data_IF_574251147553
#
_entry.id   IF_574251147553
#
_cell.length_a   1.000
_cell.length_b   1.000
_cell.length_c   1.000
_cell.angle_alpha   90.00
_cell.angle_beta   90.00
_cell.angle_gamma   90.00
#
_symmetry.space_group_name_H-M   'P 1'
#
loop_
_entity.id
_entity.type
_entity.pdbx_description
1 polymer ?
#
# COMPACT_ATOMS: atom_id res chain seq x y z
N UNK A 1 3.91 18.07 -10.98
CA UNK A 1 3.46 18.91 -11.75
C UNK A 1 1.66 18.33 -11.24
N UNK A 2 1.31 19.35 -10.36
CA UNK A 2 -0.29 19.29 -9.79
C UNK A 2 -1.22 19.64 -11.12
N UNK A 3 -2.23 18.77 -11.17
CA UNK A 3 -2.80 18.99 -12.42
C UNK A 3 -4.32 19.46 -11.43
N UNK A 4 -4.88 20.66 -11.97
CA UNK A 4 -6.30 21.20 -11.92
C UNK A 4 -7.17 21.32 -13.01
N UNK A 5 -8.25 20.81 -13.30
CA UNK A 5 -8.78 21.08 -14.29
C UNK A 5 -10.14 21.67 -13.95
N UNK A 6 -9.89 23.13 -14.44
CA UNK A 6 -11.31 24.22 -14.56
C UNK A 6 -11.70 24.21 -15.98
N UNK A 7 -12.99 24.32 -15.92
CA UNK A 7 -13.81 24.29 -17.10
C UNK A 7 -14.36 25.50 -17.86
N UNK A 8 -14.14 26.65 -18.37
CA UNK A 8 -14.71 27.84 -18.36
C UNK A 8 -14.21 28.96 -19.87
N UNK A 9 -15.33 29.27 -19.93
CA UNK A 9 -15.62 30.44 -21.52
C UNK A 9 -14.80 31.83 -20.90
N UNK A 10 -13.94 31.76 -20.64
CA UNK A 10 -12.79 33.12 -21.13
C UNK A 10 -13.18 34.65 -21.35
N UNK A 11 -12.80 35.42 -20.99
CA UNK A 11 -12.93 36.61 -21.57
C UNK A 11 -11.35 37.20 -21.59
N UNK A 12 -11.01 38.37 -22.38
CA UNK A 12 -9.77 38.70 -22.34
C UNK A 12 -8.91 39.33 -21.09
N UNK A 13 -9.34 39.06 -19.82
CA UNK A 13 -9.11 39.51 -18.69
C UNK A 13 -9.07 38.87 -17.09
N UNK A 14 -9.01 37.78 -17.96
CA UNK A 14 -8.94 35.96 -16.82
C UNK A 14 -7.93 36.09 -16.69
N UNK A 15 -7.06 35.86 -15.02
CA UNK A 15 -6.17 35.65 -14.10
C UNK A 15 -6.28 34.47 -13.36
N UNK A 16 -4.78 33.30 -13.57
CA UNK A 16 -5.04 32.13 -12.65
C UNK A 16 -3.98 32.45 -11.93
N UNK A 17 -4.65 32.52 -10.10
CA UNK A 17 -3.49 32.35 -9.50
C UNK A 17 -3.53 31.06 -8.58
N UNK A 18 -2.00 30.50 -7.67
CA UNK A 18 -1.93 30.05 -7.13
C UNK A 18 -1.35 30.21 -6.27
N UNK A 19 -1.67 29.39 -4.63
CA UNK A 19 -1.17 30.06 -3.08
C UNK A 19 -1.17 28.71 -2.89
N UNK A 20 0.19 28.71 -2.54
CA UNK A 20 0.35 27.29 -1.56
C UNK A 20 0.40 27.44 -0.29
N UNK A 21 0.03 27.26 1.17
CA UNK A 21 0.05 27.08 2.57
C UNK A 21 0.41 25.63 3.11
N UNK A 22 0.96 25.40 3.88
CA UNK A 22 1.56 24.95 4.65
C UNK A 22 0.16 23.87 6.14
N UNK A 23 -0.47 22.97 5.33
CA UNK A 23 -0.95 22.22 6.20
C UNK A 23 -0.67 21.29 7.33
N UNK A 24 0.54 20.91 7.47
CA UNK A 24 1.03 20.14 8.53
C UNK A 24 1.48 21.18 10.02
N UNK A 25 1.92 22.23 9.63
CA UNK A 25 2.41 23.36 10.56
C UNK A 25 1.94 24.61 10.77
N UNK A 26 1.85 25.25 11.47
CA UNK A 26 1.05 26.47 12.12
C UNK A 26 1.54 27.66 10.82
N UNK A 27 2.76 27.37 10.29
CA UNK A 27 3.34 28.34 9.49
C UNK A 27 2.81 28.68 8.37
N UNK A 28 1.95 30.07 7.85
CA UNK A 28 1.06 30.24 6.83
C UNK A 28 2.34 30.55 5.56
N UNK A 29 2.98 29.48 5.08
CA UNK A 29 3.62 29.97 3.89
C UNK A 29 2.84 30.42 2.74
N UNK A 30 2.94 31.63 1.92
CA UNK A 30 2.03 32.06 1.25
C UNK A 30 3.00 32.07 -0.15
N UNK A 31 2.57 30.99 -0.78
CA UNK A 31 3.53 31.51 -2.31
C UNK A 31 2.03 31.87 -2.94
N UNK A 32 2.51 32.81 -3.76
CA UNK A 32 1.49 33.55 -4.60
C UNK A 32 2.06 33.26 -6.19
N UNK A 33 1.49 32.82 -7.11
CA UNK A 33 1.78 32.63 -8.23
C UNK A 33 0.49 33.02 -9.34
N UNK A 34 1.00 34.26 -9.95
CA UNK A 34 0.13 34.95 -10.81
C UNK A 34 0.20 34.70 -12.59
N UNK A 35 -0.96 34.72 -13.08
CA UNK A 35 -0.50 34.48 -14.83
C UNK A 35 -1.68 34.78 -15.19
N UNK A 36 -1.37 35.74 -16.69
CA UNK A 36 -2.73 35.76 -17.32
C UNK A 36 -3.19 34.46 -18.46
N UNK A 37 -4.29 34.44 -18.06
CA UNK A 37 -4.66 33.64 -19.22
C UNK A 37 -4.82 33.55 -20.46
N UNK A 38 -4.08 32.63 -21.72
CA UNK A 38 -4.18 33.43 -22.88
C UNK A 38 -5.38 33.99 -23.68
N UNK A 39 -5.57 34.88 -24.21
CA UNK A 39 -6.88 35.12 -25.13
C UNK A 39 -7.24 33.52 -25.80
N UNK A 40 -8.56 33.46 -26.31
CA UNK A 40 -8.84 32.36 -26.95
C UNK A 40 -8.79 31.25 -26.84
N UNK A 41 -8.40 30.62 -24.93
CA UNK A 41 -8.29 29.44 -24.78
C UNK A 41 -9.38 28.84 -24.61
N UNK A 42 -9.58 27.84 -24.58
CA UNK A 42 -10.88 27.16 -24.86
C UNK A 42 -10.91 26.45 -23.60
N UNK A 43 -12.18 25.58 -23.22
CA UNK A 43 -12.57 24.58 -22.75
C UNK A 43 -11.30 23.69 -22.21
N UNK A 44 -10.79 23.28 -23.00
CA UNK A 44 -9.91 21.92 -23.27
C UNK A 44 -8.23 22.56 -23.32
N UNK A 45 -7.99 23.72 -23.38
CA UNK A 45 -6.48 24.31 -23.81
C UNK A 45 -6.31 23.87 -22.01
N UNK A 46 -4.98 22.95 -21.94
CA UNK A 46 -4.48 22.86 -20.68
C UNK A 46 -3.58 24.47 -20.81
N UNK A 47 -3.64 25.38 -19.24
CA UNK A 47 -3.00 26.61 -18.75
C UNK A 47 -2.07 25.36 -17.97
N UNK A 48 -1.07 26.02 -17.85
CA UNK A 48 0.18 25.61 -16.46
C UNK A 48 0.89 27.33 -15.58
N UNK A 49 0.60 26.89 -14.32
CA UNK A 49 1.35 28.11 -13.94
C UNK A 49 2.58 27.44 -12.86
N UNK A 50 3.68 27.66 -12.89
CA UNK A 50 4.54 27.00 -12.40
C UNK A 50 4.99 28.17 -10.87
N UNK A 51 5.48 27.74 -10.15
CA UNK A 51 6.07 28.19 -8.87
C UNK A 51 7.25 27.25 -8.03
N UNK A 52 7.66 28.14 -6.89
CA UNK A 52 8.55 27.39 -6.40
C UNK A 52 8.51 27.76 -4.86
N UNK A 53 8.95 26.35 -4.29
CA UNK A 53 8.64 26.34 -2.80
C UNK A 53 9.57 26.65 -2.27
N UNK A 54 10.85 27.62 -1.93
CA UNK A 54 12.66 27.23 -1.60
C UNK A 54 12.19 26.62 -0.10
N UNK A 55 13.01 25.74 0.07
CA UNK A 55 13.06 24.48 1.48
C UNK A 55 12.37 23.98 1.39
N UNK A 56 11.61 23.14 0.65
CA UNK A 56 10.47 22.58 1.39
C UNK A 56 10.47 21.53 2.60
N UNK A 57 9.90 21.42 3.22
CA UNK A 57 9.77 20.10 4.08
C UNK A 57 9.18 18.96 3.49
N UNK A 58 10.27 18.17 3.54
CA UNK A 58 9.80 16.57 2.82
C UNK A 58 8.30 15.64 3.65
N UNK A 59 7.87 15.24 2.76
CA UNK A 59 6.73 14.39 2.89
C UNK A 59 7.55 13.08 3.51
N UNK A 60 7.62 11.89 4.64
CA UNK A 60 8.14 10.35 4.46
C UNK A 60 7.24 10.00 5.37
N UNK A 61 7.68 8.52 5.99
CA UNK A 61 6.79 7.85 6.56
C UNK A 61 6.67 8.19 8.23
N UNK A 62 7.55 8.87 8.85
CA UNK A 62 7.25 9.45 10.13
C UNK A 62 7.00 10.83 10.24
N UNK A 63 7.14 11.92 9.33
CA UNK A 63 6.81 12.86 9.16
C UNK A 63 5.97 13.18 7.67
N UNK A 64 4.86 13.12 7.43
CA UNK A 64 3.93 13.13 6.59
C UNK A 64 3.89 14.62 6.08
N UNK A 65 4.70 15.21 5.92
CA UNK A 65 4.33 17.00 5.40
C UNK A 65 3.26 17.32 4.11
N UNK A 66 2.41 17.93 4.82
CA UNK A 66 1.68 18.08 3.32
C UNK A 66 1.44 19.40 3.15
N UNK A 67 1.46 19.71 2.10
CA UNK A 67 1.09 21.46 1.44
C UNK A 67 -0.56 21.36 0.56
N UNK A 68 -1.02 22.47 0.68
CA UNK A 68 -2.15 22.59 0.24
C UNK A 68 -2.05 23.76 -0.92
N UNK A 69 -2.41 23.17 -2.68
CA UNK A 69 -2.43 24.50 -3.40
C UNK A 69 -3.77 24.64 -3.44
N UNK A 70 -4.22 25.88 -3.36
CA UNK A 70 -5.67 26.54 -3.71
C UNK A 70 -5.15 27.39 -5.00
N UNK A 71 -5.66 27.29 -6.25
CA UNK A 71 -6.12 27.90 -7.55
C UNK A 71 -7.22 28.03 -7.44
N UNK A 72 -7.40 29.60 -8.13
CA UNK A 72 -8.30 30.68 -8.34
C UNK A 72 -8.43 30.82 -9.71
N UNK A 73 -9.33 31.14 -10.26
CA UNK A 73 -9.93 31.74 -11.67
C UNK A 73 -10.46 33.04 -11.54
N UNK A 74 -9.53 33.72 -11.75
CA UNK A 74 -10.20 35.66 -11.48
C UNK A 74 -11.01 36.52 -12.89
N UNK A 75 -11.74 36.84 -13.41
CA UNK A 75 -12.08 37.75 -14.24
C UNK A 75 -12.22 39.65 -13.74
N UNK A 76 -11.21 40.33 -13.72
CA UNK A 76 -11.38 41.60 -13.39
C UNK A 76 -11.69 41.26 -11.64
N UNK A 77 -12.48 41.91 -10.82
CA UNK A 77 -12.72 41.54 -9.64
C UNK A 77 -12.94 40.17 -8.96
N UNK A 78 -13.87 39.48 -10.18
CA UNK A 78 -14.95 38.22 -10.26
C UNK A 78 -14.20 37.20 -9.94
N UNK A 79 -14.20 36.66 -8.71
CA UNK A 79 -13.80 35.05 -8.86
C UNK A 79 -15.09 33.97 -9.59
N UNK A 80 -14.35 33.41 -10.22
CA UNK A 80 -14.93 32.41 -11.40
C UNK A 80 -15.38 31.29 -10.86
N UNK A 81 -14.04 30.43 -10.46
CA UNK A 81 -13.83 29.42 -9.70
C UNK A 81 -12.81 29.36 -8.88
N UNK A 82 -12.89 28.32 -8.26
CA UNK A 82 -11.23 27.87 -7.22
C UNK A 82 -11.58 26.70 -6.79
N UNK A 83 -10.28 25.81 -7.07
CA UNK A 83 -10.06 24.57 -6.83
C UNK A 83 -9.10 23.99 -5.49
N UNK A 84 -8.89 23.43 -4.65
CA UNK A 84 -8.09 22.99 -3.47
C UNK A 84 -6.98 21.75 -3.96
N UNK A 85 -5.58 21.13 -3.82
CA UNK A 85 -5.34 20.17 -3.87
C UNK A 85 -4.26 19.63 -3.20
N UNK A 86 -4.33 18.94 -2.10
CA UNK A 86 -3.20 17.97 -1.21
C UNK A 86 -2.11 17.80 -1.68
N UNK A 87 -0.88 17.84 -0.99
CA UNK A 87 0.26 17.45 -1.59
C UNK A 87 1.40 17.22 -0.80
N UNK A 88 2.25 16.31 -1.11
CA UNK A 88 3.67 16.64 -0.29
C UNK A 88 4.66 16.27 -1.60
N UNK A 89 6.14 16.81 -1.32
CA UNK A 89 7.19 16.77 -1.48
C UNK A 89 8.20 16.15 -0.91
N UNK A 90 8.81 14.63 -2.30
CA UNK A 90 9.61 13.99 -1.63
C UNK A 90 10.47 13.12 -3.02
N UNK A 91 11.70 12.39 -3.01
CA UNK A 91 12.76 11.87 -3.27
C UNK A 91 12.04 10.10 -3.50
N UNK A 92 11.34 9.34 -3.80
CA UNK A 92 11.04 7.92 -3.50
C UNK A 92 11.58 7.22 -5.14
N UNK A 93 12.85 6.32 -4.51
CA UNK A 93 13.47 5.90 -5.75
C UNK A 93 13.98 4.34 -5.19
N UNK A 94 13.24 3.14 -6.29
CA UNK A 94 14.05 2.20 -6.36
C UNK A 94 15.61 2.22 -6.80
N UNK A 95 16.26 1.38 -6.47
CA UNK A 95 17.38 0.63 -7.02
C UNK A 95 17.48 -0.62 -7.00
N UNK A 96 18.61 -1.06 -6.90
CA UNK A 96 19.07 -2.79 -7.26
C UNK A 96 19.17 -3.16 -6.06
N UNK A 97 20.01 -2.24 -4.76
CA UNK A 97 19.23 -2.86 -3.59
C UNK A 97 18.78 -2.38 -2.47
N UNK A 98 17.60 -1.90 -2.81
CA UNK A 98 16.68 -1.59 -2.05
C UNK A 98 15.77 -0.64 -2.36
N UNK A 99 14.72 0.02 -1.44
CA UNK A 99 14.18 1.50 -1.91
C UNK A 99 14.75 2.27 -1.24
N UNK A 100 14.69 3.78 -1.37
CA UNK A 100 14.90 4.90 -0.59
C UNK A 100 14.00 6.26 -0.82
N UNK A 101 13.64 6.71 0.51
CA UNK A 101 12.93 7.51 0.69
C UNK A 101 13.91 8.93 1.11
N UNK A 102 13.65 10.16 0.21
CA UNK A 102 14.43 11.21 0.50
C UNK A 102 16.03 10.80 1.05
N UNK A 103 16.62 10.20 -0.05
CA UNK A 103 17.90 9.87 0.42
C UNK A 103 17.98 8.12 1.35
N UNK A 104 17.10 8.31 1.87
CA UNK A 104 17.45 7.16 3.17
C UNK A 104 17.13 5.92 3.00
N UNK A 105 17.52 4.85 3.05
CA UNK A 105 17.58 3.33 2.99
C UNK A 105 15.80 2.89 3.45
N UNK A 106 14.90 2.54 2.88
CA UNK A 106 13.82 2.13 4.04
C UNK A 106 13.24 1.16 3.17
N UNK A 107 12.79 -0.22 4.39
CA UNK A 107 12.56 -1.48 4.18
C UNK A 107 11.05 -1.64 3.93
N UNK A 108 10.37 -1.82 2.35
CA UNK A 108 9.10 -1.65 2.26
C UNK A 108 8.53 -3.02 3.56
N UNK A 109 7.44 -2.73 4.10
CA UNK A 109 6.90 -3.58 5.11
C UNK A 109 5.36 -3.46 4.64
N UNK A 110 4.87 -4.41 4.09
CA UNK A 110 2.97 -3.64 3.67
C UNK A 110 2.61 -5.07 3.84
N UNK A 111 1.15 -4.97 3.88
CA UNK A 111 0.09 -5.82 3.31
C UNK A 111 -0.76 -5.53 2.00
N UNK A 112 -1.55 -6.40 2.05
CA UNK A 112 -2.78 -5.95 0.37
C UNK A 112 -3.92 -5.78 1.01
N UNK A 113 -3.79 -5.38 0.37
CA UNK A 113 -5.82 -4.82 0.92
C UNK A 113 -6.99 -4.58 0.10
N UNK A 114 -7.66 -5.46 -0.08
CA UNK A 114 -8.49 -5.27 -0.62
C UNK A 114 -9.50 -4.41 -0.36
N UNK A 115 -10.49 -3.75 -1.09
CA UNK A 115 -11.46 -2.42 -0.88
C UNK A 115 -12.54 -2.77 -0.36
N UNK A 116 -13.22 -3.81 0.69
CA UNK A 116 -14.58 -4.58 1.25
C UNK A 116 -14.36 -4.59 2.53
N UNK A 117 -16.01 -4.69 2.82
CA UNK A 117 -16.70 -4.22 4.15
C UNK A 117 -17.58 -5.46 4.05
N UNK A 118 -18.00 -5.90 4.79
CA UNK A 118 -19.17 -7.16 5.29
C UNK A 118 -20.71 -6.70 5.04
N UNK A 119 -21.56 -6.59 4.42
CA UNK A 119 -22.77 -6.12 4.15
C UNK A 119 -22.56 -5.38 2.90
N UNK A 120 -21.66 -4.17 3.39
CA UNK A 120 -21.55 -3.15 1.79
C UNK A 120 -20.89 -3.25 0.77
N UNK A 121 -19.98 -4.73 0.72
CA UNK A 121 -18.88 -4.95 0.05
C UNK A 121 -17.92 -3.85 -0.85
N UNK A 122 -17.84 -3.19 -1.62
CA UNK A 122 -16.97 -2.66 -2.10
C UNK A 122 -17.34 -0.94 -2.24
N UNK A 123 -19.36 -0.56 -1.41
CA UNK A 123 -19.49 0.53 -1.01
C UNK A 123 -19.17 1.13 0.15
N UNK A 124 -17.69 0.57 0.56
CA UNK A 124 -17.53 1.20 1.87
C UNK A 124 -17.57 2.37 2.42
N UNK A 125 -18.21 3.01 3.04
CA UNK A 125 -18.34 4.56 3.17
C UNK A 125 -16.71 5.21 4.21
N UNK A 126 -16.38 6.49 4.31
CA UNK A 126 -15.34 7.40 3.91
C UNK A 126 -14.87 6.72 5.53
N UNK A 127 -15.15 6.81 6.86
CA UNK A 127 -15.12 6.23 7.88
C UNK A 127 -14.12 4.82 7.93
N UNK A 128 -14.68 3.74 7.42
CA UNK A 128 -14.33 3.03 7.19
C UNK A 128 -13.18 2.55 6.33
N UNK A 129 -13.01 3.54 4.86
CA UNK A 129 -11.76 3.55 4.32
C UNK A 129 -10.70 4.22 5.37
N UNK A 130 -10.78 5.28 5.99
CA UNK A 130 -9.72 5.81 6.69
C UNK A 130 -9.69 4.99 7.74
N UNK A 131 -10.49 3.59 8.29
CA UNK A 131 -10.03 2.91 9.79
C UNK A 131 -9.02 2.36 9.37
N UNK A 132 -9.19 1.69 7.74
CA UNK A 132 -8.15 0.71 7.38
C UNK A 132 -6.99 0.84 7.29
N UNK A 133 -7.27 2.35 6.79
CA UNK A 133 -5.32 3.27 6.75
C UNK A 133 -4.51 3.45 8.49
N UNK A 134 -6.16 3.55 9.19
CA UNK A 134 -5.28 4.08 10.57
C UNK A 134 -4.59 2.72 11.38
N UNK A 135 -5.72 1.27 10.72
CA UNK A 135 -5.52 0.46 11.26
C UNK A 135 -3.74 -0.30 10.76
N UNK A 136 -3.60 -0.44 9.68
CA UNK A 136 -2.10 -0.40 8.55
C UNK A 136 -1.32 0.11 9.55
N UNK A 137 -1.59 1.74 9.52
CA UNK A 137 -0.13 2.20 10.50
C UNK A 137 -0.10 2.02 11.82
N UNK A 138 -1.06 2.00 12.70
CA UNK A 138 -1.21 2.39 13.85
C UNK A 138 -1.27 1.16 14.83
N UNK A 139 -1.84 0.20 14.38
CA UNK A 139 -1.84 -1.31 14.96
C UNK A 139 -0.99 -1.99 14.24
N UNK A 140 -1.04 -2.58 13.25
CA UNK A 140 0.09 -2.87 12.53
C UNK A 140 1.58 -2.87 12.36
N UNK A 141 1.82 -1.55 12.50
CA UNK A 141 3.32 -1.02 12.39
C UNK A 141 3.53 -0.86 11.17
N UNK A 142 3.08 -0.83 10.19
CA UNK A 142 3.15 -0.94 8.91
C UNK A 142 4.08 0.08 8.07
N UNK A 143 4.56 0.08 7.13
CA UNK A 143 5.26 1.31 6.38
C UNK A 143 4.25 1.46 4.94
N UNK A 144 3.78 0.37 4.44
CA UNK A 144 3.28 0.71 2.97
C UNK A 144 2.02 -0.32 3.01
N UNK A 145 1.43 -0.04 1.63
CA UNK A 145 -0.02 -1.26 1.68
C UNK A 145 -0.15 -1.24 0.12
N UNK A 146 -0.11 -2.23 -0.46
CA UNK A 146 -0.56 -2.47 -2.01
C UNK A 146 -2.01 -2.31 -2.25
N UNK A 147 -2.62 -1.67 -3.04
CA UNK A 147 -4.12 -1.94 -3.05
C UNK A 147 -4.07 -2.59 -4.78
N UNK A 148 -4.81 -4.27 -3.65
CA UNK A 148 -4.86 -5.00 -5.06
C UNK A 148 -6.40 -5.40 -5.16
N UNK A 149 -6.32 -5.79 -6.05
CA UNK A 149 -5.77 -5.33 -7.69
C UNK A 149 -6.74 -4.25 -8.53
N UNK A 150 -6.98 -2.97 -8.18
CA UNK A 150 -7.46 -1.99 -9.00
C UNK A 150 -7.68 -0.64 -7.89
N UNK A 151 -7.65 0.60 -8.47
CA UNK A 151 -7.94 1.60 -7.38
C UNK A 151 -8.55 1.80 -6.31
N UNK A 152 -8.14 2.23 -5.59
CA UNK A 152 -8.93 2.37 -4.43
C UNK A 152 -9.40 3.87 -3.71
N UNK A 153 -10.37 3.83 -3.09
CA UNK A 153 -11.03 5.63 -2.75
C UNK A 153 -10.11 6.06 -2.06
N UNK A 154 -10.39 7.65 -2.70
CA UNK A 154 -9.67 9.00 -2.18
C UNK A 154 -9.47 8.85 -0.87
N UNK A 155 -10.31 8.51 0.15
CA UNK A 155 -10.56 8.86 1.52
C UNK A 155 -9.87 7.65 2.15
N UNK A 156 -8.91 6.54 1.41
CA UNK A 156 -8.22 6.13 1.99
C UNK A 156 -6.62 6.42 1.49
N UNK A 157 -6.36 6.88 0.23
CA UNK A 157 -5.44 7.13 -0.32
C UNK A 157 -4.70 8.61 0.68
N UNK A 158 -5.91 9.74 0.24
CA UNK A 158 -5.59 11.03 1.46
C UNK A 158 -5.29 10.97 2.58
N UNK A 159 -5.90 9.40 3.25
CA UNK A 159 -5.57 8.72 4.81
C UNK A 159 -3.98 8.36 5.08
N UNK A 160 -4.02 7.63 3.93
CA UNK A 160 -2.31 7.50 3.39
C UNK A 160 -1.16 8.82 3.78
N UNK A 161 -1.87 9.58 3.07
CA UNK A 161 -1.12 10.96 2.38
C UNK A 161 -0.64 11.29 4.16
N UNK A 162 -1.65 11.40 4.83
CA UNK A 162 -1.98 11.88 6.20
C UNK A 162 -1.29 11.33 7.28
N UNK A 163 -0.76 9.86 7.19
CA UNK A 163 0.19 8.72 7.76
C UNK A 163 0.94 8.61 7.64
N UNK A 164 1.80 9.02 6.41
CA UNK A 164 3.06 8.45 5.80
C UNK A 164 2.65 6.88 5.31
N UNK A 165 1.75 6.46 5.13
CA UNK A 165 1.97 5.45 4.56
C UNK A 165 2.13 4.99 2.83
N UNK A 166 3.19 4.52 2.65
CA UNK A 166 3.50 4.50 1.31
C UNK A 166 2.47 3.08 0.30
N UNK A 167 2.11 3.62 -0.91
CA UNK A 167 0.96 2.77 -1.63
C UNK A 167 1.45 2.48 -3.00
N UNK A 168 1.76 0.96 -3.19
CA UNK A 168 1.47 0.45 -4.46
C UNK A 168 0.45 0.44 -5.18
N UNK A 169 -0.03 1.08 -5.97
CA UNK A 169 -1.62 1.05 -6.45
C UNK A 169 -1.68 0.54 -8.16
N UNK A 170 -2.67 -0.51 -8.57
CA UNK A 170 -2.50 -0.43 -9.68
C UNK A 170 -3.64 -0.56 -10.62
N UNK A 171 -3.81 -0.99 -12.08
CA UNK A 171 -4.85 -0.87 -12.66
C UNK A 171 -5.85 -2.13 -12.46
N UNK A 172 -7.14 -1.95 -12.95
CA UNK A 172 -7.95 -3.03 -12.33
C UNK A 172 -7.80 -4.61 -13.11
N UNK A 173 -7.18 -5.46 -12.59
CA UNK A 173 -7.65 -6.73 -13.57
C UNK A 173 -6.60 -8.20 -12.92
N UNK A 174 -7.22 -8.85 -13.03
CA UNK A 174 -6.43 -10.74 -12.44
C UNK A 174 -6.62 -11.52 -13.26
N UNK A 175 -5.12 -11.95 -13.45
CA UNK A 175 -5.06 -13.25 -14.20
C UNK A 175 -5.41 -13.06 -15.95
N UNK A 176 -6.72 -12.83 -16.46
CA UNK A 176 -7.23 -12.43 -17.83
C UNK A 176 -6.58 -10.97 -18.49
N UNK A 177 -6.37 -11.44 -19.39
CA UNK A 177 -6.09 -10.10 -20.42
C UNK A 177 -7.20 -10.94 -21.74
N UNK A 178 -7.78 -9.56 -22.12
CA UNK A 178 -8.96 -9.62 -22.67
C UNK A 178 -8.35 -9.58 -24.63
N UNK A 179 -9.24 -9.40 -25.53
CA UNK A 179 -9.07 -8.87 -26.77
C UNK A 179 -8.64 -7.45 -27.06
N UNK A 180 -8.10 -7.18 -28.14
CA UNK A 180 -7.77 -5.64 -28.74
C UNK A 180 -8.58 -4.39 -28.31
N UNK A 181 -9.61 -4.71 -27.86
CA UNK A 181 -10.66 -3.66 -27.73
C UNK A 181 -10.77 -3.30 -26.23
N UNK A 182 -10.42 -4.77 -25.82
CA UNK A 182 -10.13 -4.73 -24.24
C UNK A 182 -8.67 -4.24 -23.63
N UNK A 183 -7.92 -4.55 -24.26
CA UNK A 183 -6.57 -3.81 -23.95
C UNK A 183 -6.45 -2.27 -24.42
N UNK A 184 -7.09 -2.26 -25.28
CA UNK A 184 -7.30 -0.38 -25.54
C UNK A 184 -8.26 0.09 -24.67
N UNK A 185 -9.00 -0.23 -23.64
CA UNK A 185 -10.10 0.03 -22.27
C UNK A 185 -8.98 0.06 -21.61
N UNK A 186 -8.08 -0.67 -21.27
CA UNK A 186 -7.29 -1.09 -19.80
C UNK A 186 -6.30 0.21 -19.86
N UNK A 187 -5.79 0.38 -21.60
CA UNK A 187 -4.79 1.14 -21.49
C UNK A 187 -5.27 2.68 -20.67
N UNK A 188 -6.54 2.95 -21.31
CA UNK A 188 -7.51 4.00 -20.63
C UNK A 188 -7.43 4.05 -19.40
N UNK A 189 -7.48 2.61 -18.88
CA UNK A 189 -8.30 2.75 -17.33
C UNK A 189 -6.96 3.17 -16.27
N UNK A 190 -5.27 2.55 -17.00
CA UNK A 190 -4.36 3.26 -16.44
C UNK A 190 -3.86 4.82 -16.66
N UNK A 191 -4.28 5.14 -17.63
CA UNK A 191 -4.36 6.42 -17.98
C UNK A 191 -5.00 7.21 -16.57
N UNK A 192 -6.26 7.16 -16.68
CA UNK A 192 -7.49 7.51 -15.85
C UNK A 192 -6.85 7.20 -14.56
N UNK A 193 -6.28 6.33 -14.16
CA UNK A 193 -5.98 6.16 -12.49
C UNK A 193 -4.79 7.04 -12.31
N UNK A 194 -3.74 7.47 -13.08
CA UNK A 194 -2.39 8.05 -13.30
C UNK A 194 -3.08 9.71 -13.04
N UNK A 195 -3.71 9.64 -13.94
CA UNK A 195 -4.38 11.46 -14.08
C UNK A 195 -5.27 11.49 -12.64
N UNK A 196 -6.32 10.72 -12.28
CA UNK A 196 -6.68 10.73 -11.14
C UNK A 196 -5.66 11.24 -9.38
N UNK A 197 -4.66 9.98 -9.58
CA UNK A 197 -4.26 9.91 -7.95
C UNK A 197 -2.41 10.15 -8.26
N UNK A 198 -2.34 11.37 -9.15
CA UNK A 198 -0.57 11.23 -9.28
C UNK A 198 -0.08 12.56 -8.15
N UNK A 199 -1.21 13.09 -7.82
CA UNK A 199 -1.06 14.02 -6.91
C UNK A 199 -1.03 13.53 -5.11
N UNK A 200 -0.98 12.11 -4.93
CA UNK A 200 -0.80 11.34 -3.36
C UNK A 200 0.68 11.37 -3.59
N UNK A 201 1.20 12.04 -2.38
CA UNK A 201 3.35 11.30 -1.93
C UNK A 201 2.79 10.12 -1.90
N UNK A 202 2.03 9.56 -1.00
CA UNK A 202 1.93 8.10 -0.46
C UNK A 202 2.08 7.49 -1.86
N UNK A 203 1.95 7.46 -3.21
CA UNK A 203 1.71 6.76 -3.73
C UNK A 203 3.31 6.53 -4.66
N UNK A 204 4.10 5.82 -4.32
CA UNK A 204 5.38 5.28 -4.94
C UNK A 204 5.69 4.47 -6.07
N UNK A 205 4.69 4.24 -6.65
CA UNK A 205 4.94 2.57 -7.32
C UNK A 205 3.07 2.61 -8.32
N UNK A 206 3.42 2.66 -9.63
CA UNK A 206 2.15 2.52 -10.47
C UNK A 206 2.27 1.23 -11.05
N UNK A 207 1.30 0.33 -10.80
CA UNK A 207 1.22 -0.96 -11.38
C UNK A 207 0.47 -1.05 -12.54
N UNK A 208 1.37 -1.38 -13.44
CA UNK A 208 0.78 -1.22 -15.04
C UNK A 208 1.07 -2.26 -15.90
N UNK A 209 0.54 -3.35 -15.25
CA UNK A 209 0.71 -5.01 -15.49
C UNK A 209 -0.64 -5.37 -14.74
N UNK A 210 -1.31 -6.25 -15.42
CA UNK A 210 -2.65 -7.54 -14.96
C UNK A 210 -1.80 -8.13 -13.64
N UNK A 211 -2.55 -7.88 -12.51
CA UNK A 211 -2.11 -9.08 -11.46
C UNK A 211 -1.75 -10.73 -12.17
N UNK A 212 -0.49 -11.09 -12.00
CA UNK A 212 -0.63 -12.63 -12.17
C UNK A 212 -0.80 -13.33 -13.16
N UNK A 213 -1.21 -12.05 -14.63
CA UNK A 213 -1.36 -12.35 -16.00
C UNK A 213 0.07 -12.77 -16.63
N UNK A 214 -0.07 -14.05 -17.80
CA UNK A 214 0.62 -13.89 -19.05
C UNK A 214 1.72 -13.18 -19.54
N UNK A 215 2.80 -12.65 -19.76
CA UNK A 215 3.54 -11.89 -20.70
C UNK A 215 2.56 -11.53 -21.95
N UNK A 216 2.74 -10.38 -22.08
CA UNK A 216 1.79 -9.69 -22.89
C UNK A 216 2.83 -8.59 -23.65
N UNK A 217 3.74 -8.72 -23.93
CA UNK A 217 4.92 -7.61 -24.48
C UNK A 217 4.13 -6.66 -25.01
N UNK A 218 3.18 -6.06 -26.28
CA UNK A 218 3.06 -5.24 -26.87
C UNK A 218 1.48 -4.35 -26.12
N UNK A 219 1.73 -5.27 -24.90
CA UNK A 219 0.58 -4.54 -24.08
C UNK A 219 0.76 -4.10 -23.33
N UNK A 220 1.83 -4.17 -22.36
CA UNK A 220 2.53 -4.03 -21.48
C UNK A 220 3.47 -2.78 -21.49
N UNK A 221 4.17 -2.95 -22.81
CA UNK A 221 4.59 -1.75 -23.77
C UNK A 221 3.66 -0.23 -23.46
N UNK A 222 2.87 -0.44 -23.93
CA UNK A 222 1.50 0.73 -23.85
C UNK A 222 1.33 1.29 -22.54
N UNK A 223 0.88 0.62 -21.65
CA UNK A 223 0.90 0.84 -20.35
C UNK A 223 1.69 0.92 -19.27
N UNK A 224 3.20 0.91 -20.19
CA UNK A 224 4.47 1.63 -18.88
C UNK A 224 4.55 3.00 -20.13
N UNK A 225 4.37 2.95 -21.74
CA UNK A 225 5.10 4.41 -22.09
C UNK A 225 3.58 5.59 -21.62
N UNK A 226 2.40 5.23 -21.11
CA UNK A 226 1.38 5.82 -20.82
C UNK A 226 1.91 6.10 -19.54
N UNK A 227 2.47 5.58 -18.45
CA UNK A 227 2.32 6.01 -17.22
C UNK A 227 3.78 6.97 -17.13
N UNK A 228 4.65 6.71 -17.86
CA UNK A 228 5.75 7.24 -17.55
C UNK A 228 5.51 8.37 -18.65
N UNK A 229 4.56 8.96 -19.55
CA UNK A 229 4.24 10.50 -20.30
C UNK A 229 3.41 10.60 -19.13
N UNK A 230 2.70 10.76 -18.19
CA UNK A 230 1.83 11.36 -17.16
C UNK A 230 2.52 11.04 -16.20
N UNK A 231 3.47 10.69 -15.60
CA UNK A 231 3.70 10.65 -14.27
C UNK A 231 5.51 10.32 -14.41
N UNK A 232 6.39 11.36 -14.87
CA UNK A 232 7.63 10.70 -14.91
C UNK A 232 8.24 11.22 -13.95
N UNK A 233 7.74 10.98 -12.72
CA UNK A 233 7.95 10.76 -11.18
C UNK A 233 8.42 10.16 -10.38
N UNK A 234 7.62 8.70 -10.81
CA UNK A 234 7.11 7.62 -10.23
C UNK A 234 7.62 6.61 -11.03
N UNK A 235 8.13 5.13 -10.56
CA UNK A 235 8.48 4.26 -11.59
C UNK A 235 7.20 3.50 -11.74
N UNK A 236 7.11 2.26 -12.59
CA UNK A 236 6.52 1.55 -12.84
C UNK A 236 6.86 -0.50 -12.27
N UNK A 237 5.60 -0.44 -12.06
CA UNK A 237 5.79 -2.32 -11.66
C UNK A 237 4.71 -3.30 -12.18
N UNK A 238 5.02 -3.94 -12.10
CA UNK A 238 3.86 -5.15 -12.56
C UNK A 238 3.75 -6.67 -12.11
N UNK A 239 2.91 -6.73 -11.39
CA UNK A 239 3.05 -7.96 -10.50
C UNK A 239 2.66 -9.46 -11.45
N UNK A 240 3.97 -10.10 -10.93
CA UNK A 240 3.72 -11.51 -11.98
C UNK A 240 3.75 -12.75 -10.98
N UNK A 241 3.21 -14.07 -11.30
CA UNK A 241 3.28 -15.27 -10.16
C UNK A 241 4.24 -15.87 -11.22
N UNK A 242 4.54 -15.45 -12.12
CA UNK A 242 5.69 -16.85 -13.44
C UNK A 242 7.15 -16.22 -13.33
N UNK A 243 8.02 -16.90 -12.76
CA UNK A 243 9.36 -16.53 -12.46
C UNK A 243 10.20 -16.49 -14.21
N UNK A 244 11.10 -15.66 -14.14
CA UNK A 244 11.62 -15.49 -15.47
C UNK A 244 10.93 -14.73 -16.78
N UNK A 245 9.39 -14.06 -16.34
CA UNK A 245 8.87 -13.14 -17.00
C UNK A 245 9.60 -11.94 -17.50
N UNK A 246 8.86 -11.23 -18.82
CA UNK A 246 9.74 -9.99 -19.22
C UNK A 246 9.97 -9.15 -18.52
N UNK A 247 10.63 -8.48 -17.94
CA UNK A 247 10.71 -7.17 -17.53
C UNK A 247 10.61 -5.65 -18.37
N UNK A 248 9.65 -4.95 -18.51
CA UNK A 248 8.95 -3.95 -18.84
C UNK A 248 8.82 -2.50 -18.25
N UNK A 249 8.73 -2.80 -16.96
CA UNK A 249 8.29 -2.28 -16.04
C UNK A 249 10.03 -1.74 -15.47
N UNK A 250 10.19 -0.64 -14.68
CA UNK A 250 11.34 -0.31 -13.57
C UNK A 250 11.25 -1.34 -12.41
N UNK A 251 10.36 -1.89 -12.12
CA UNK A 251 10.52 -2.51 -10.38
C UNK A 251 10.12 -3.89 -11.01
N UNK A 252 10.77 -4.81 -10.62
CA UNK A 252 10.31 -5.94 -10.93
C UNK A 252 9.71 -6.36 -9.60
N UNK A 253 8.35 -7.22 -9.97
CA UNK A 253 7.43 -7.49 -8.58
C UNK A 253 6.89 -8.98 -8.90
N UNK A 254 7.09 -9.26 -7.93
CA UNK A 254 6.26 -11.00 -8.29
C UNK A 254 5.91 -11.12 -7.05
N UNK A 255 5.09 -12.08 -7.09
CA UNK A 255 3.90 -12.61 -5.56
C UNK A 255 5.04 -14.73 -5.93
N UNK A 256 5.65 -14.11 -4.53
CA UNK A 256 6.71 -15.04 -3.66
C UNK A 256 6.01 -15.86 -3.10
N UNK A 257 4.92 -17.16 -3.80
CA UNK A 257 4.64 -18.29 -2.82
C UNK A 257 5.43 -19.80 -2.79
N UNK A 258 6.71 -19.29 -2.47
CA UNK A 258 7.34 -20.37 -2.33
C UNK A 258 7.19 -21.24 -0.70
N UNK A 259 6.70 -20.43 0.03
CA UNK A 259 7.02 -20.69 1.72
C UNK A 259 5.69 -21.41 1.92
N UNK A 260 5.63 -22.70 1.93
CA UNK A 260 4.72 -23.90 2.50
C UNK A 260 4.86 -24.54 4.01
N UNK A 261 5.73 -24.19 4.91
CA UNK A 261 6.10 -24.02 6.35
C UNK A 261 7.30 -24.66 6.55
N UNK A 262 7.64 -25.65 5.35
CA UNK A 262 8.94 -26.42 5.38
C UNK A 262 9.87 -25.62 4.91
N UNK A 263 10.20 -25.05 3.31
CA UNK A 263 10.54 -24.09 3.00
C UNK A 263 11.04 -22.79 3.41
N UNK A 264 12.71 -22.20 2.76
CA UNK A 264 12.72 -20.70 3.21
C UNK A 264 11.91 -20.12 3.16
N UNK A 265 11.34 -19.05 3.66
CA UNK A 265 10.71 -18.11 3.54
C UNK A 265 10.01 -17.37 1.61
N UNK A 266 11.26 -16.87 1.02
CA UNK A 266 11.21 -16.51 -0.19
C UNK A 266 12.54 -17.18 -1.21
N UNK A 267 12.05 -17.00 -2.13
CA UNK A 267 13.56 -17.14 -2.90
C UNK A 267 14.11 -15.93 -3.53
N UNK A 268 15.66 -16.21 -3.51
CA UNK A 268 16.66 -15.45 -3.78
C UNK A 268 16.40 -14.82 -5.24
N UNK A 269 16.20 -13.48 -5.16
CA UNK A 269 15.98 -12.57 -6.74
C UNK A 269 16.73 -13.46 -7.42
N UNK A 270 17.99 -13.84 -7.93
CA UNK A 270 18.44 -14.47 -8.59
C UNK A 270 17.77 -15.68 -9.17
N UNK A 271 16.96 -16.24 -8.33
CA UNK A 271 15.89 -17.42 -8.74
C UNK A 271 14.98 -16.47 -9.73
N UNK A 272 14.60 -15.79 -9.43
CA UNK A 272 13.01 -15.23 -9.98
C UNK A 272 13.08 -14.91 -10.83
N UNK A 273 14.25 -13.56 -11.33
CA UNK A 273 14.39 -12.99 -12.57
C UNK A 273 15.95 -12.77 -12.81
N UNK A 274 16.15 -12.40 -14.32
CA UNK A 274 17.41 -12.49 -14.85
C UNK A 274 17.95 -11.25 -14.70
N UNK A 275 17.12 -10.15 -14.69
CA UNK A 275 17.12 -8.51 -14.39
C UNK A 275 17.61 -8.19 -12.98
N UNK A 276 19.21 -9.04 -12.53
CA UNK A 276 19.24 -8.69 -11.24
C UNK A 276 20.08 -7.11 -11.11
N UNK A 277 19.70 -6.15 -12.06
CA UNK A 277 20.16 -5.37 -12.10
C UNK A 277 19.24 -4.34 -11.35
N UNK A 278 18.07 -4.98 -11.93
CA UNK A 278 16.83 -3.79 -11.72
C UNK A 278 16.28 -4.39 -10.11
N UNK A 279 15.52 -2.78 -9.48
CA UNK A 279 14.83 -3.46 -8.30
C UNK A 279 14.10 -4.43 -8.31
N UNK A 280 13.96 -5.15 -7.14
CA UNK A 280 13.24 -6.26 -7.22
C UNK A 280 11.92 -5.98 -5.63
N UNK A 281 10.62 -6.28 -5.75
CA UNK A 281 10.03 -6.27 -4.98
C UNK A 281 9.05 -7.56 -4.56
N UNK A 282 8.62 -8.02 -3.73
CA UNK A 282 7.70 -9.48 -3.13
C UNK A 282 6.30 -8.76 -3.21
N UNK A 283 5.64 -8.87 -4.33
CA UNK A 283 4.19 -8.36 -3.81
C UNK A 283 3.41 -9.04 -3.02
N UNK A 284 3.30 -10.55 -3.03
CA UNK A 284 2.25 -11.21 -2.25
C UNK A 284 3.17 -12.51 -1.90
N UNK A 285 2.85 -12.81 -0.59
CA UNK A 285 3.12 -14.24 -0.27
C UNK A 285 2.28 -14.77 0.83
N UNK A 286 2.48 -16.18 1.34
CA UNK A 286 1.59 -17.06 2.48
C UNK A 286 -0.15 -16.64 1.60
N UNK A 287 -0.86 -16.36 2.49
CA UNK A 287 -2.57 -15.98 2.41
C UNK A 287 -3.33 -17.53 1.92
N UNK A 288 -3.40 -17.87 0.78
CA UNK A 288 -3.94 -18.72 -0.12
C UNK A 288 -3.73 -20.17 0.62
N UNK A 289 -2.21 -20.09 0.81
CA UNK A 289 -1.51 -21.57 0.67
C UNK A 289 -1.55 -22.14 2.53
N UNK A 290 -2.11 -21.23 3.28
CA UNK A 290 -2.67 -21.29 4.73
C UNK A 290 -3.90 -21.01 4.87
N UNK A 291 -4.99 -20.85 4.81
CA UNK A 291 -6.33 -20.08 5.20
C UNK A 291 -6.33 -20.93 6.41
N UNK A 292 -6.38 -19.48 7.29
CA UNK A 292 -6.79 -20.11 8.50
C UNK A 292 -7.95 -18.77 9.62
N UNK A 293 -8.96 -19.37 10.12
CA UNK A 293 -9.97 -18.46 11.07
C UNK A 293 -9.63 -18.39 11.74
N UNK A 294 -10.29 -17.40 12.36
CA UNK A 294 -9.76 -16.46 13.96
C UNK A 294 -10.59 -17.88 14.85
N UNK A 295 -11.43 -18.30 14.78
CA UNK A 295 -11.65 -19.34 15.88
C UNK A 295 -11.07 -21.18 15.21
N UNK A 296 -9.92 -20.72 14.45
CA UNK A 296 -9.26 -22.37 14.69
C UNK A 296 -8.69 -22.80 15.35
N UNK A 297 -7.90 -24.19 15.29
CA UNK A 297 -7.47 -24.82 16.40
C UNK A 297 -6.24 -23.49 16.97
N UNK A 298 -5.66 -24.01 18.33
CA UNK A 298 -4.49 -22.98 18.28
C UNK A 298 -3.24 -23.02 17.83
N UNK A 299 -3.26 -24.71 17.16
CA UNK A 299 -1.91 -24.55 16.82
C UNK A 299 -1.78 -24.18 15.35
N UNK A 300 -3.11 -23.70 14.68
CA UNK A 300 -3.28 -23.57 12.98
C UNK A 300 -3.12 -22.22 12.62
N UNK A 301 -3.41 -21.50 14.29
CA UNK A 301 -3.70 -20.38 14.13
C UNK A 301 -1.97 -19.85 14.39
N UNK A 302 -1.87 -20.30 15.50
CA UNK A 302 -0.06 -19.83 15.52
C UNK A 302 1.01 -20.29 14.45
N UNK A 303 0.80 -21.54 13.64
CA UNK A 303 1.61 -21.55 11.91
C UNK A 303 1.10 -20.65 11.31
N UNK A 304 0.21 -20.07 11.40
CA UNK A 304 -0.09 -18.93 10.68
C UNK A 304 0.80 -17.95 10.77
N UNK A 305 0.73 -17.51 11.90
CA UNK A 305 1.89 -16.31 12.36
C UNK A 305 2.72 -16.81 12.45
N UNK A 306 3.63 -18.05 12.60
CA UNK A 306 4.72 -18.42 12.26
C UNK A 306 5.27 -18.64 10.83
N UNK A 307 4.51 -18.89 9.93
CA UNK A 307 4.30 -18.61 8.18
C UNK A 307 4.49 -17.07 8.01
N UNK A 308 3.96 -15.97 8.23
CA UNK A 308 4.35 -14.75 7.63
C UNK A 308 5.65 -14.43 8.49
N UNK A 309 6.50 -14.93 10.06
CA UNK A 309 7.05 -14.33 10.33
C UNK A 309 8.48 -15.08 9.88
N UNK A 310 8.63 -16.03 9.31
CA UNK A 310 9.44 -17.01 8.42
C UNK A 310 9.51 -16.34 7.02
N UNK A 311 8.76 -15.46 6.38
CA UNK A 311 8.92 -14.88 5.13
C UNK A 311 9.67 -13.93 5.72
N UNK A 312 9.03 -12.80 6.35
CA UNK A 312 9.75 -11.67 7.04
C UNK A 312 11.00 -11.87 7.43
N UNK A 313 11.58 -12.66 7.81
CA UNK A 313 13.01 -13.07 8.11
C UNK A 313 13.74 -13.31 7.11
N UNK A 314 13.30 -13.94 6.25
CA UNK A 314 13.85 -14.29 4.95
C UNK A 314 14.25 -13.25 4.30
N UNK A 315 12.76 -12.32 3.78
CA UNK A 315 13.22 -10.95 3.47
C UNK A 315 13.92 -10.35 4.06
N UNK A 316 14.31 -9.89 5.33
CA UNK A 316 14.51 -9.10 6.26
C UNK A 316 16.47 -9.62 5.70
N UNK A 317 16.48 -10.82 5.74
CA UNK A 317 18.16 -11.62 5.40
C UNK A 317 18.51 -11.51 4.15
N UNK A 318 17.76 -10.94 2.94
CA UNK A 318 18.15 -10.44 1.69
C UNK A 318 18.27 -8.95 1.26
N UNK A 319 19.25 -8.17 1.37
CA UNK A 319 19.48 -6.62 0.99
C UNK A 319 19.30 -6.09 -0.97
N UNK A 320 18.82 -6.99 -1.20
CA UNK A 320 18.63 -6.74 -3.17
C UNK A 320 17.41 -7.03 -3.26
N UNK A 321 16.66 -7.17 -2.01
CA UNK A 321 14.99 -7.01 -1.79
C UNK A 321 14.30 -5.37 -1.23
N UNK A 322 13.85 -4.94 -2.01
CA UNK A 322 13.01 -3.48 -1.78
C UNK A 322 11.94 -3.76 -0.25
N UNK A 323 11.48 -4.92 -0.22
CA UNK A 323 10.28 -5.39 1.02
C UNK A 323 9.52 -6.22 0.15
N UNK A 324 8.13 -6.15 1.35
CA UNK A 324 7.11 -7.18 0.66
C UNK A 324 6.42 -6.96 0.94
N UNK A 325 5.35 -7.59 0.52
CA UNK A 325 3.48 -7.14 1.27
C UNK A 325 2.96 -8.78 0.88
N UNK A 326 2.44 -8.88 2.20
CA UNK A 326 2.06 -10.17 2.52
C UNK A 326 0.52 -10.02 1.89
N UNK A 327 0.17 -11.67 1.70
CA UNK A 327 -1.71 -11.41 1.33
C UNK A 327 -2.09 -11.98 2.31
N UNK A 328 -2.88 -11.51 3.02
CA UNK A 328 -3.23 -9.94 3.04
C UNK A 328 -3.92 -9.34 4.29
N UNK A 329 -4.27 -7.98 5.25
CA UNK A 329 -4.68 -7.48 5.52
C UNK A 329 -5.70 -7.89 6.29
N UNK A 330 -7.04 -8.28 5.32
CA UNK A 330 -8.01 -8.88 6.29
C UNK A 330 -8.86 -9.89 5.57
N UNK A 331 -9.83 -10.90 6.28
CA UNK A 331 -10.20 -12.32 5.29
C UNK A 331 -11.36 -10.95 4.56
N UNK A 332 -11.91 -11.52 3.20
CA UNK A 332 -12.88 -10.91 2.29
C UNK A 332 -13.84 -11.94 1.39
N UNK A 333 -14.53 -11.44 1.24
CA UNK A 333 -15.73 -12.34 0.33
C UNK A 333 -15.04 -12.00 -1.60
N UNK A 334 -15.40 -13.79 -1.45
CA UNK A 334 -14.63 -14.02 -2.79
C UNK A 334 -16.28 -14.96 -4.18
N UNK A 335 -15.79 -15.34 -5.00
CA UNK A 335 -16.54 -15.81 -6.30
C UNK A 335 -16.49 -17.38 -5.49
N UNK A 336 -17.50 -17.99 -6.03
CA UNK A 336 -17.85 -19.22 -5.85
C UNK A 336 -16.22 -20.43 -6.19
N UNK A 337 -15.70 -19.90 -6.27
CA UNK A 337 -14.26 -21.15 -7.48
C UNK A 337 -13.27 -20.40 -6.87
N UNK A 338 -13.44 -19.89 -5.53
CA UNK A 338 -12.07 -19.88 -4.89
C UNK A 338 -12.86 -18.90 -3.11
N UNK A 339 -12.32 -19.91 -2.37
CA UNK A 339 -12.18 -19.65 -0.91
C UNK A 339 -13.00 -20.47 -0.17
N UNK A 340 -13.84 -20.96 1.07
CA UNK A 340 -13.87 -21.52 1.46
C UNK A 340 -15.29 -21.63 1.07
N UNK A 341 -15.95 -23.14 1.12
CA UNK A 341 -17.39 -23.08 0.63
C UNK A 341 -18.04 -22.03 1.02
N UNK A 342 -18.00 -21.17 1.98
CA UNK A 342 -18.92 -20.08 2.64
C UNK A 342 -18.24 -19.04 1.59
N UNK A 343 -17.91 -18.87 0.17
CA UNK A 343 -17.13 -18.03 -0.60
C UNK A 343 -16.50 -17.06 0.66
N UNK A 344 -16.05 -17.01 1.11
CA UNK A 344 -15.09 -16.40 1.96
C UNK A 344 -13.69 -16.74 2.04
N UNK A 345 -12.02 -15.72 1.57
CA UNK A 345 -11.23 -16.49 1.61
C UNK A 345 -10.58 -15.82 3.32
N UNK A 346 -10.21 -16.60 4.10
CA UNK A 346 -9.43 -17.19 4.72
C UNK A 346 -7.80 -16.43 5.31
N UNK A 347 -7.53 -15.35 4.09
CA UNK A 347 -6.33 -15.49 3.90
C UNK A 347 -5.75 -13.90 4.85
N UNK A 348 -6.48 -13.29 5.75
CA UNK A 348 -6.32 -12.13 6.34
C UNK A 348 -5.28 -12.25 7.69
N UNK A 349 -4.47 -11.56 8.02
CA UNK A 349 -3.75 -11.23 9.19
C UNK A 349 -5.18 -10.87 10.24
N UNK A 350 -6.26 -10.36 9.73
CA UNK A 350 -7.29 -10.11 10.42
C UNK A 350 -8.38 -10.45 9.65
N UNK A 351 -9.46 -10.93 10.42
CA UNK A 351 -11.24 -11.46 10.19
C UNK A 351 -11.54 -10.30 9.14
N UNK A 352 -12.74 -10.62 8.75
CA UNK A 352 -13.38 -9.39 7.93
C UNK A 352 -13.80 -8.31 8.70
N UNK A 353 -14.12 -8.46 10.03
CA UNK A 353 -14.40 -7.38 10.52
C UNK A 353 -13.19 -6.53 11.24
N UNK A 354 -12.26 -6.62 11.15
CA UNK A 354 -11.09 -6.07 11.47
C UNK A 354 -10.02 -6.29 12.88
N UNK A 355 -10.88 -7.53 13.58
CA UNK A 355 -10.40 -8.21 14.79
C UNK A 355 -8.82 -8.93 14.07
N UNK A 356 -7.62 -8.44 14.89
CA UNK A 356 -6.82 -9.54 14.95
C UNK A 356 -6.57 -10.77 15.00
N UNK A 357 -6.09 -11.20 13.90
CA UNK A 357 -5.47 -12.71 14.55
C UNK A 357 -4.04 -12.85 14.95
N UNK A 358 -3.71 -14.07 15.25
CA UNK A 358 -1.80 -14.12 15.29
C UNK A 358 -1.33 -13.39 14.60
N UNK A 359 -1.22 -13.65 13.57
CA UNK A 359 -0.28 -12.96 12.66
C UNK A 359 -0.67 -11.62 12.56
N UNK A 360 -1.48 -10.98 12.76
CA UNK A 360 -1.32 -9.48 12.87
C UNK A 360 0.05 -8.87 13.90
N UNK A 361 0.21 -9.78 14.94
CA UNK A 361 1.14 -9.26 16.15
C UNK A 361 2.56 -9.67 15.61
N UNK A 362 2.96 -10.10 14.09
CA UNK A 362 4.02 -10.25 13.33
C UNK A 362 4.08 -9.19 13.03
N UNK A 363 3.90 -8.52 12.17
CA UNK A 363 3.67 -7.29 11.58
C UNK A 363 3.91 -6.30 12.77
N UNK A 364 3.02 -5.92 13.99
CA UNK A 364 3.34 -5.11 14.82
C UNK A 364 4.48 -5.18 15.62
N UNK A 365 5.61 -6.23 15.57
CA UNK A 365 6.39 -6.23 16.16
C UNK A 365 7.69 -6.05 14.80
N UNK A 366 7.57 -5.72 13.69
CA UNK A 366 8.14 -5.12 12.84
C UNK A 366 8.91 -3.43 13.03
N UNK A 367 8.32 -2.88 13.92
CA UNK A 367 8.20 -1.34 14.53
C UNK A 367 8.88 -0.99 15.73
N UNK A 368 9.50 -0.37 16.04
CA UNK A 368 10.58 -0.21 17.22
C UNK A 368 9.70 0.76 18.54
N UNK A 369 8.78 1.69 17.88
CA UNK A 369 8.03 2.70 18.75
C UNK A 369 7.18 1.94 19.86
N UNK A 370 6.63 1.58 19.56
CA UNK A 370 5.39 0.55 20.36
C UNK A 370 5.81 -0.59 21.08
N UNK A 371 5.52 -0.97 22.14
CA UNK A 371 6.21 -2.71 22.68
C UNK A 371 5.29 -3.39 22.61
N UNK A 372 5.37 -4.41 22.05
CA UNK A 372 4.59 -5.45 21.23
C UNK A 372 5.03 -6.94 22.15
N UNK A 373 3.65 -7.72 22.87
CA UNK A 373 3.88 -8.95 23.39
C UNK A 373 2.74 -9.41 23.18
N UNK A 374 2.50 -10.72 22.30
CA UNK A 374 1.69 -11.88 22.01
C UNK A 374 1.97 -12.96 22.41
N UNK A 375 1.38 -13.65 23.77
CA UNK A 375 1.35 -15.15 23.28
C UNK A 375 0.67 -16.01 22.52
N UNK A 376 1.21 -16.96 21.37
CA UNK A 376 0.04 -17.60 20.38
C UNK A 376 -0.71 -18.70 21.07
N UNK A 377 -0.76 -18.41 22.49
CA UNK A 377 -1.43 -19.86 23.38
C UNK A 377 -2.52 -18.57 24.05
N UNK A 378 -4.10 -19.25 24.14
CA UNK A 378 -5.10 -19.11 25.35
C UNK A 378 -4.10 -19.54 27.02
N UNK A 379 -2.81 -20.50 26.56
CA UNK A 379 -2.74 -21.28 27.79
C UNK A 379 -4.17 -21.91 28.58
N UNK A 380 -5.27 -22.22 27.46
CA UNK A 380 -5.86 -23.05 28.08
C UNK A 380 -5.70 -24.82 27.67
N UNK A 381 -5.25 -25.53 28.65
CA UNK A 381 -5.26 -27.14 28.75
C UNK A 381 -6.41 -27.60 28.15
N UNK A 382 -7.55 -27.25 28.44
CA UNK A 382 -9.18 -28.06 27.88
C UNK A 382 -8.96 -28.34 26.52
N UNK A 383 -8.18 -27.57 25.29
CA UNK A 383 -8.22 -27.95 24.01
C UNK A 383 -7.07 -28.72 23.25
N UNK A 384 -6.58 -29.49 24.22
CA UNK A 384 -4.87 -29.71 24.11
C UNK A 384 -5.28 -31.57 24.70
N UNK A 385 -5.25 -32.44 23.70
CA UNK A 385 -5.71 -33.81 23.90
C UNK A 385 -4.54 -34.45 24.71
N UNK A 386 -5.08 -35.08 25.80
CA UNK A 386 -3.97 -35.69 27.08
C UNK A 386 -3.64 -34.24 27.62
N UNK A 387 -3.86 -33.25 28.22
CA UNK A 387 -3.56 -31.85 28.64
C UNK A 387 -2.15 -31.45 28.06
N UNK A 388 -1.68 -32.13 27.63
CA UNK A 388 -0.14 -31.79 26.77
C UNK A 388 -0.64 -30.84 25.57
N UNK A 389 0.50 -29.52 25.85
CA UNK A 389 0.58 -28.13 24.97
C UNK A 389 1.32 -28.66 23.99
N UNK A 390 1.36 -27.97 22.73
CA UNK A 390 2.35 -27.88 21.55
C UNK A 390 3.81 -26.71 21.76
N UNK A 391 4.05 -26.49 20.75
CA UNK A 391 4.88 -25.16 21.04
C UNK A 391 4.09 -24.17 21.53
N UNK A 392 4.98 -23.50 21.80
CA UNK A 392 4.20 -22.36 22.50
C UNK A 392 5.05 -20.67 21.90
N UNK A 393 4.65 -19.99 21.27
CA UNK A 393 5.28 -18.86 20.93
C UNK A 393 5.29 -17.94 21.27
N UNK A 394 6.58 -16.65 21.33
CA UNK A 394 5.97 -15.19 22.43
C UNK A 394 6.68 -14.28 21.12
N UNK A 395 5.82 -13.42 20.58
CA UNK A 395 5.59 -12.12 19.32
C UNK A 395 6.28 -11.29 19.79
N UNK A 396 7.56 -10.53 19.97
CA UNK A 396 7.41 -8.86 20.60
C UNK A 396 8.71 -8.87 19.84
N UNK A 397 9.11 -7.10 20.18
CA UNK A 397 10.08 -6.51 19.66
C UNK A 397 10.75 -6.16 20.91
N UNK A 398 10.51 -6.74 21.79
CA UNK A 398 11.21 -6.28 22.90
C UNK A 398 12.43 -7.28 23.26
N UNK A 399 13.77 -6.89 23.63
CA UNK A 399 15.00 -6.93 23.38
C UNK A 399 15.08 -8.56 24.14
N UNK A 400 14.61 -8.61 25.15
CA UNK A 400 14.01 -9.53 26.03
C UNK A 400 12.75 -9.70 26.53
N UNK A 401 12.72 -10.92 26.76
CA UNK A 401 11.29 -11.39 27.45
C UNK A 401 11.55 -12.20 28.48
N UNK A 402 10.71 -11.84 30.19
CA UNK A 402 11.01 -12.70 30.94
C UNK A 402 9.57 -13.85 31.26
N UNK A 403 9.41 -15.18 31.33
CA UNK A 403 8.31 -16.10 31.35
C UNK A 403 8.72 -16.07 33.04
N UNK A 404 7.38 -16.60 33.59
CA UNK A 404 7.28 -16.90 34.96
C UNK A 404 6.31 -17.70 35.22
N UNK A 405 6.30 -18.80 35.28
CA UNK A 405 5.31 -19.86 35.83
C UNK A 405 5.43 -19.71 37.61
N UNK A 406 3.36 -19.59 37.90
CA UNK A 406 3.62 -19.40 39.26
C UNK A 406 2.65 -20.74 39.56
N UNK A 407 3.41 -21.75 40.85
CA UNK A 407 2.67 -23.52 40.46
C UNK A 407 1.69 -23.01 41.96
N UNK A 408 1.87 -22.09 42.75
CA UNK A 408 1.08 -21.72 44.18
C UNK A 408 0.54 -20.39 44.16
N UNK A 409 -0.49 -20.48 44.17
CA UNK A 409 -1.87 -18.98 44.43
C UNK A 409 -1.59 -19.01 45.77
N UNK A 410 -0.54 -18.23 46.73
CA UNK A 410 -1.10 -18.56 48.56
C UNK A 410 -2.50 -17.04 48.25
N UNK A 411 -3.42 -17.85 48.56
CA UNK A 411 -4.62 -16.85 48.62
C UNK A 411 -3.93 -15.75 50.43
N UNK A 412 -4.33 -14.17 50.37
CA UNK A 412 -4.00 -13.66 51.57
C UNK A 412 -4.61 -14.05 52.53
N UNK A 413 -4.00 -14.66 53.40
CA UNK A 413 -4.52 -15.02 54.37
C UNK A 413 -4.95 -13.23 55.27
N UNK A 414 -5.87 -12.84 55.62
CA UNK A 414 -6.44 -11.67 56.38
C UNK A 414 -6.58 -12.56 57.59
N UNK A 415 -5.26 -11.88 58.15
CA UNK A 415 -5.30 -11.86 60.08
C UNK A 415 -5.58 -10.59 60.00
#
# INVERSE_FOLDING_TARGET
DLNVRQYYMLKSDAVMSGVVSDVTSDNDWQFLCEQNVPTGTTAETPFRIQGTIPHPFLWDTEHPHLYLLKTQLWQGEQLLDEAEVTFGIRDAVFKKDGFYLNGKKLRIRGLNRHQSYPYVGYAMPESMQKLDADLLKKELGLNAVRTSHYPQSHYFLERCDELGLLVFTEFPGWQHIGNDTWKAQAVVNAEDMIRQYRNHPSIILWGVRINESPDDDPFYEKTNAVAHKLDPTRPTGGVRAIKKSHLLEDVYTYNDFLHDGETPGCDPKKKVTSDTDKPYLISEYNGHMYPTKAFDNEERRSEHAIRHANVLDAVAGQEDIAGSFGWCMFDYNTHKDFGSGDRICYHGVMDMFRNPKLAASVYACEQDEIPVLQITSSMDIGEHPGCNRGNLYILSNADSVRTVSYTHLTLPTNS
#
